data_IF_544649384777
#
_entry.id   IF_544649384777
#
_cell.length_a   1.000
_cell.length_b   1.000
_cell.length_c   1.000
_cell.angle_alpha   90.00
_cell.angle_beta   90.00
_cell.angle_gamma   90.00
#
_symmetry.space_group_name_H-M   'P 1'
#
loop_
_entity.id
_entity.type
_entity.pdbx_description
1 polymer ?
#
# COMPACT_ATOMS: atom_id res chain seq x y z
N UNK A 1 -5.30 -23.52 -9.80
CA UNK A 1 -4.51 -22.28 -9.56
C UNK A 1 -5.20 -21.31 -9.00
N UNK A 2 -5.25 -20.47 -7.78
CA UNK A 2 -5.84 -19.62 -6.68
C UNK A 2 -4.99 -18.81 -6.49
N UNK A 3 -5.75 -17.76 -6.80
CA UNK A 3 -5.36 -16.02 -6.28
C UNK A 3 -4.90 -16.20 -4.92
N UNK A 4 -3.59 -15.67 -4.38
CA UNK A 4 -4.07 -15.55 -3.02
C UNK A 4 -4.87 -14.60 -2.71
N UNK A 5 -5.34 -13.62 -3.10
CA UNK A 5 -5.99 -12.99 -2.43
C UNK A 5 -7.32 -13.41 -2.50
N UNK A 6 -8.11 -14.83 -3.31
CA UNK A 6 -8.92 -15.46 -3.29
C UNK A 6 -9.23 -16.25 -1.75
N UNK A 7 -8.07 -16.54 -0.83
CA UNK A 7 -8.22 -17.13 0.63
C UNK A 7 -8.87 -15.45 1.47
N UNK A 8 -8.75 -14.34 1.17
CA UNK A 8 -9.28 -13.77 2.03
C UNK A 8 -11.15 -13.45 1.53
N UNK A 9 -11.59 -14.18 0.17
CA UNK A 9 -12.77 -14.36 0.28
C UNK A 9 -13.39 -15.06 1.41
N UNK A 10 -14.78 -14.54 1.81
CA UNK A 10 -15.89 -15.14 2.93
C UNK A 10 -16.30 -16.39 2.13
N UNK A 11 -15.41 -17.73 1.87
CA UNK A 11 -15.90 -18.54 1.77
C UNK A 11 -15.74 -19.54 3.09
N UNK A 12 -16.87 -20.00 4.06
CA UNK A 12 -16.98 -21.53 4.38
C UNK A 12 -16.16 -22.02 5.31
N UNK A 13 -14.91 -21.54 5.56
CA UNK A 13 -14.00 -22.40 5.90
C UNK A 13 -13.21 -21.32 7.06
N UNK A 14 -13.68 -21.04 7.75
CA UNK A 14 -12.90 -19.82 8.71
C UNK A 14 -12.70 -18.34 8.98
N UNK A 15 -11.99 -17.73 9.33
CA UNK A 15 -11.94 -16.13 9.20
C UNK A 15 -10.97 -16.20 8.20
N UNK A 16 -11.42 -15.02 7.39
CA UNK A 16 -10.94 -14.68 6.25
C UNK A 16 -9.26 -14.27 6.21
N UNK A 17 -8.74 -13.83 7.17
CA UNK A 17 -7.55 -13.10 8.16
C UNK A 17 -6.62 -14.58 7.79
N UNK A 18 -7.50 -15.53 9.03
CA UNK A 18 -6.35 -16.46 9.08
C UNK A 18 -6.13 -17.22 7.98
N UNK A 19 -6.93 -17.66 6.85
CA UNK A 19 -6.91 -18.27 5.80
C UNK A 19 -5.84 -17.32 4.67
N UNK A 20 -5.68 -16.09 4.62
CA UNK A 20 -5.04 -15.44 4.27
C UNK A 20 -3.27 -15.67 4.52
N UNK A 21 -3.45 -15.76 6.25
CA UNK A 21 -1.84 -15.90 6.89
C UNK A 21 -1.44 -17.09 6.81
N UNK A 22 -2.45 -18.14 6.54
CA UNK A 22 -1.89 -19.67 6.36
C UNK A 22 -1.04 -19.96 5.00
N UNK A 23 -2.02 -19.15 3.99
CA UNK A 23 -1.23 -18.93 2.50
C UNK A 23 -0.13 -17.99 2.49
N UNK A 24 0.06 -17.18 3.01
CA UNK A 24 1.21 -16.20 3.13
C UNK A 24 2.59 -17.32 3.73
N UNK A 25 2.24 -18.07 4.86
CA UNK A 25 3.11 -19.14 5.51
C UNK A 25 3.42 -19.90 4.33
N UNK A 26 2.23 -20.99 3.76
CA UNK A 26 2.98 -21.53 2.81
C UNK A 26 3.94 -21.36 1.69
N UNK A 27 3.46 -19.82 1.26
CA UNK A 27 4.37 -19.17 -0.17
C UNK A 27 5.54 -18.76 0.73
N UNK A 28 5.39 -18.64 1.89
CA UNK A 28 7.02 -17.76 2.38
C UNK A 28 7.58 -18.15 3.71
N UNK A 29 7.11 -19.29 4.05
CA UNK A 29 7.62 -19.62 5.76
C UNK A 29 7.68 -18.58 6.66
N UNK A 30 6.79 -17.45 6.74
CA UNK A 30 6.71 -16.79 7.16
C UNK A 30 5.62 -16.83 8.22
N UNK A 31 5.66 -16.17 9.69
CA UNK A 31 4.46 -16.27 10.20
C UNK A 31 4.03 -15.38 10.53
N UNK A 32 2.46 -15.18 10.40
CA UNK A 32 1.92 -13.70 10.89
C UNK A 32 1.51 -14.07 12.01
N UNK A 33 2.11 -12.74 13.03
CA UNK A 33 1.68 -13.03 14.25
C UNK A 33 0.10 -12.17 14.23
N UNK A 34 0.09 -11.02 13.91
CA UNK A 34 -1.05 -10.03 14.04
C UNK A 34 -1.41 -9.74 13.18
N UNK A 35 -2.17 -9.05 12.25
CA UNK A 35 -2.98 -8.07 11.20
C UNK A 35 -4.01 -7.04 11.82
N UNK A 36 -3.81 -5.64 10.81
CA UNK A 36 -4.33 -4.59 10.67
C UNK A 36 -5.46 -4.57 9.04
N UNK A 37 -6.75 -4.33 9.22
CA UNK A 37 -7.30 -3.59 7.98
C UNK A 37 -7.73 -3.00 7.89
N UNK A 38 -8.08 -2.13 7.09
CA UNK A 38 -9.25 -0.90 6.46
C UNK A 38 -9.90 -1.35 5.23
N UNK A 39 -10.70 -0.07 5.45
CA UNK A 39 -11.58 -0.07 3.95
C UNK A 39 -11.39 1.00 3.77
N UNK A 40 -11.91 1.83 2.09
CA UNK A 40 -11.01 2.56 1.78
C UNK A 40 -12.05 3.26 2.26
N UNK A 41 -12.27 3.97 3.10
CA UNK A 41 -13.61 5.33 3.68
C UNK A 41 -12.34 5.19 5.49
N UNK A 42 -12.00 4.34 5.86
CA UNK A 42 -10.66 4.34 6.77
C UNK A 42 -9.97 4.46 6.46
N UNK A 43 -8.99 4.09 5.11
CA UNK A 43 -7.75 4.43 4.75
C UNK A 43 -7.91 6.66 4.57
N UNK A 44 -9.01 6.88 3.86
CA UNK A 44 -9.38 8.18 3.68
C UNK A 44 -8.94 9.05 5.12
N UNK A 45 -9.49 8.79 5.95
CA UNK A 45 -9.37 9.35 7.35
C UNK A 45 -8.64 9.13 8.21
N UNK A 46 -8.28 8.11 8.20
CA UNK A 46 -6.06 7.96 8.51
C UNK A 46 -5.36 9.04 8.03
N UNK A 47 -5.70 9.51 6.40
CA UNK A 47 -4.33 10.23 5.89
C UNK A 47 -5.09 11.78 6.23
N UNK A 48 -6.15 11.93 6.20
CA UNK A 48 -6.79 13.26 6.23
C UNK A 48 -6.59 13.84 7.86
N UNK A 49 -6.98 12.72 9.10
CA UNK A 49 -6.71 13.23 9.93
C UNK A 49 -4.95 13.47 10.96
N UNK A 50 -4.15 12.74 9.73
CA UNK A 50 -2.70 13.42 9.33
C UNK A 50 -2.66 14.86 8.71
N UNK A 51 -3.71 15.16 8.17
CA UNK A 51 -3.66 16.43 7.60
C UNK A 51 -3.31 16.32 5.86
N UNK A 52 -3.32 14.85 5.44
CA UNK A 52 -3.00 14.38 4.44
C UNK A 52 -1.68 14.21 4.19
N UNK A 53 -1.02 13.68 3.36
CA UNK A 53 -0.01 12.65 2.97
C UNK A 53 1.24 13.68 1.72
N UNK A 54 2.40 13.14 1.99
CA UNK A 54 3.39 13.91 0.81
C UNK A 54 3.19 12.93 -0.23
N UNK A 55 3.07 13.05 -1.54
CA UNK A 55 3.49 12.48 -2.60
C UNK A 55 4.16 13.34 -3.59
N UNK A 56 5.17 12.29 -4.10
CA UNK A 56 5.92 13.26 -5.06
C UNK A 56 6.27 12.21 -6.14
N UNK A 57 6.09 13.23 -7.27
CA UNK A 57 5.84 12.13 -9.11
C UNK A 57 7.01 13.23 -9.91
N UNK A 58 7.51 12.36 -10.81
CA UNK A 58 8.58 13.30 -11.52
C UNK A 58 7.77 13.52 -13.07
N UNK A 59 6.60 13.33 -13.29
CA UNK A 59 5.56 13.50 -14.55
C UNK A 59 4.34 14.00 -13.67
N UNK A 60 3.61 14.82 -14.01
CA UNK A 60 2.40 15.50 -13.98
C UNK A 60 1.29 13.78 -14.19
N UNK A 61 0.66 13.74 -13.53
CA UNK A 61 -0.10 12.32 -13.53
C UNK A 61 -1.43 12.45 -13.24
N UNK A 62 -2.58 12.05 -14.16
CA UNK A 62 -3.62 11.63 -13.49
C UNK A 62 -4.50 10.13 -14.12
N UNK A 63 -5.93 10.04 -13.68
CA UNK A 63 -6.55 9.31 -13.96
C UNK A 63 -8.01 9.85 -14.18
N UNK A 64 -8.75 10.18 -15.16
CA UNK A 64 -9.58 10.83 -15.70
C UNK A 64 -10.13 12.31 -14.99
N UNK A 65 -11.22 12.02 -13.83
CA UNK A 65 -11.64 13.17 -13.07
C UNK A 65 -11.30 13.06 -11.84
N UNK A 66 -10.27 11.31 -11.42
CA UNK A 66 -10.59 10.88 -10.43
C UNK A 66 -9.11 11.17 -9.43
N UNK A 67 -7.95 11.62 -10.05
CA UNK A 67 -6.61 12.51 -9.43
C UNK A 67 -6.14 13.58 -10.52
N UNK A 68 -5.64 13.97 -10.35
CA UNK A 68 -4.51 14.45 -11.01
C UNK A 68 -3.04 15.22 -10.02
N UNK A 69 -2.08 14.61 -10.32
CA UNK A 69 -0.82 14.90 -9.50
C UNK A 69 -0.14 15.74 -10.46
N UNK A 70 0.53 17.04 -9.89
CA UNK A 70 1.46 17.77 -10.39
C UNK A 70 2.82 17.32 -10.34
N UNK A 71 3.55 17.34 -11.16
CA UNK A 71 5.62 17.04 -11.12
C UNK A 71 5.75 17.57 -10.05
N UNK A 72 6.44 17.07 -8.73
CA UNK A 72 7.19 17.03 -7.84
C UNK A 72 6.38 16.45 -6.73
N UNK A 73 6.67 17.36 -5.27
CA UNK A 73 5.96 16.85 -4.05
C UNK A 73 5.20 17.75 -3.83
N UNK A 74 3.91 17.09 -3.10
CA UNK A 74 2.92 18.06 -3.08
C UNK A 74 1.82 16.95 -1.85
N UNK A 75 1.58 17.76 -0.66
CA UNK A 75 0.43 17.51 -0.10
C UNK A 75 -1.05 17.10 -0.37
N UNK A 76 -1.12 15.95 -0.60
CA UNK A 76 -2.40 15.17 -1.13
C UNK A 76 -3.78 15.24 0.03
N UNK A 77 -5.02 15.10 0.04
CA UNK A 77 -5.83 14.09 0.93
C UNK A 77 -6.03 13.09 0.84
N UNK A 78 -7.08 12.16 1.57
CA UNK A 78 -7.05 10.78 1.19
C UNK A 78 -7.24 10.57 0.15
N UNK A 79 -8.77 11.18 -0.27
CA UNK A 79 -9.06 10.52 -1.27
C UNK A 79 -8.63 11.00 -2.55
N UNK A 80 -7.44 11.71 -2.78
CA UNK A 80 -6.35 11.82 -4.08
C UNK A 80 -5.73 10.64 -3.82
N UNK A 81 -4.85 10.15 -2.35
CA UNK A 81 -4.14 9.36 -2.04
C UNK A 81 -4.37 7.91 -2.48
N UNK A 82 -5.83 7.66 -1.90
CA UNK A 82 -6.68 6.37 -2.47
C UNK A 82 -6.64 6.23 -3.70
N UNK A 83 -7.19 7.28 -4.55
CA UNK A 83 -7.11 7.03 -6.12
C UNK A 83 -5.89 7.12 -6.97
N UNK A 84 -4.99 6.85 -6.26
CA UNK A 84 -3.51 7.19 -6.86
C UNK A 84 -2.97 5.75 -6.79
N UNK A 85 -3.01 5.13 -5.36
CA UNK A 85 -2.64 3.93 -5.06
C UNK A 85 -3.47 2.95 -5.55
N UNK A 86 -4.93 3.30 -5.69
CA UNK A 86 -5.76 1.76 -6.71
C UNK A 86 -5.72 2.00 -7.80
N UNK A 87 -5.09 3.27 -8.79
CA UNK A 87 -4.94 3.83 -10.54
C UNK A 87 -4.44 2.55 -11.31
N UNK A 88 -5.33 2.22 -12.06
CA UNK A 88 -4.69 0.77 -13.28
C UNK A 88 -4.66 1.45 -14.75
N UNK A 89 -5.24 2.70 -14.50
CA UNK A 89 -4.89 3.38 -16.26
C UNK A 89 -4.61 5.40 -15.82
N UNK A 90 -3.35 5.23 -14.92
CA UNK A 90 -2.07 6.63 -14.50
C UNK A 90 -2.01 6.45 -16.08
N UNK A 91 -2.37 8.41 -16.65
CA UNK A 91 -1.58 8.40 -17.63
C UNK A 91 -0.69 9.81 -17.15
N UNK A 92 -0.09 10.17 -18.25
CA UNK A 92 1.45 10.76 -17.96
C UNK A 92 1.30 12.08 -18.86
N UNK A 93 1.33 13.19 -18.33
CA UNK A 93 1.66 14.74 -19.47
C UNK A 93 2.36 14.62 -20.27
N UNK A 94 2.80 14.37 -21.35
CA UNK A 94 3.67 14.59 -22.58
C UNK A 94 3.73 16.13 -23.22
N UNK A 95 4.87 16.54 -22.49
CA UNK A 95 5.09 18.12 -22.62
C UNK A 95 4.50 19.04 -21.62
N UNK A 96 4.23 19.95 -22.14
CA UNK A 96 3.51 21.18 -21.36
C UNK A 96 2.21 20.98 -21.14
N UNK A 97 1.49 21.23 -19.72
CA UNK A 97 0.14 21.24 -19.82
C UNK A 97 -0.52 22.48 -20.89
N UNK A 98 -1.84 22.31 -21.65
CA UNK A 98 -2.07 22.90 -22.98
C UNK A 98 -3.43 23.35 -22.37
N UNK A 99 -4.15 24.38 -22.92
CA UNK A 99 -5.67 24.72 -21.98
C UNK A 99 -6.23 25.20 -24.00
N UNK A 100 -7.54 25.32 -24.19
CA UNK A 100 -7.67 26.11 -25.40
C UNK A 100 -8.38 27.42 -25.00
N UNK A 101 -8.70 28.13 -25.66
CA UNK A 101 -9.56 29.25 -25.30
C UNK A 101 -10.89 29.31 -24.11
N UNK A 102 -11.84 27.96 -24.22
CA UNK A 102 -12.86 27.69 -23.24
C UNK A 102 -12.16 27.20 -22.09
N UNK A 103 -10.97 26.91 -21.65
CA UNK A 103 -10.50 26.48 -20.54
C UNK A 103 -10.51 25.02 -20.62
N UNK A 104 -10.66 24.01 -21.90
CA UNK A 104 -10.74 23.02 -21.63
C UNK A 104 -9.09 21.97 -21.77
N UNK A 105 -8.77 21.44 -21.37
CA UNK A 105 -7.65 20.68 -21.44
C UNK A 105 -7.36 20.25 -22.63
N UNK A 106 -6.44 20.25 -23.40
CA UNK A 106 -5.99 19.96 -24.49
C UNK A 106 -4.23 19.52 -24.96
N UNK A 107 -4.17 18.75 -23.62
CA UNK A 107 -2.44 18.44 -23.55
C UNK A 107 -2.36 16.93 -24.00
N UNK A 108 -1.66 16.89 -23.87
CA UNK A 108 -0.93 15.34 -24.51
C UNK A 108 -1.09 14.36 -23.57
N UNK A 109 -1.65 13.24 -23.67
CA UNK A 109 -1.50 12.49 -22.38
C UNK A 109 -1.10 10.78 -23.18
N UNK A 110 -0.54 10.45 -22.50
CA UNK A 110 -0.21 8.94 -22.38
C UNK A 110 0.06 8.03 -21.32
N UNK A 111 -0.63 6.70 -21.76
CA UNK A 111 -0.70 5.95 -20.49
C UNK A 111 0.31 5.47 -19.87
N UNK A 112 0.65 5.53 -18.87
CA UNK A 112 2.34 5.59 -17.99
C UNK A 112 2.24 4.41 -18.10
N UNK A 113 3.57 3.87 -18.95
CA UNK A 113 4.16 2.51 -19.43
C UNK A 113 4.36 1.55 -17.56
N UNK A 114 4.33 0.64 -17.08
CA UNK A 114 4.32 -0.39 -16.32
C UNK A 114 3.57 0.15 -15.16
N UNK A 115 2.72 0.34 -15.09
CA UNK A 115 0.62 0.49 -14.27
C UNK A 115 0.40 -0.88 -14.12
N UNK A 116 0.66 -1.64 -13.74
CA UNK A 116 0.82 -3.31 -13.43
C UNK A 116 0.53 -2.86 -12.16
N UNK A 117 0.25 -4.15 -11.54
CA UNK A 117 0.12 -4.56 -10.07
C UNK A 117 1.17 -4.72 -9.34
N UNK A 118 2.57 -4.65 -10.08
CA UNK A 118 3.85 -4.80 -8.94
C UNK A 118 4.41 -2.99 -8.99
N UNK A 119 3.44 -1.68 -9.94
CA UNK A 119 3.63 -0.34 -9.58
C UNK A 119 2.57 0.19 -8.61
N UNK A 120 1.63 -0.82 -8.47
CA UNK A 120 0.82 -0.31 -7.28
C UNK A 120 1.04 -0.77 -5.88
N UNK A 121 1.96 -2.20 -5.70
CA UNK A 121 2.42 -1.74 -5.09
C UNK A 121 3.60 -1.70 -4.50
N UNK A 122 4.46 -0.65 -4.93
CA UNK A 122 5.50 0.14 -4.85
C UNK A 122 4.41 1.53 -4.26
N UNK A 123 3.28 2.19 -4.94
CA UNK A 123 2.27 3.18 -4.46
C UNK A 123 1.92 2.75 -2.78
N UNK A 124 1.43 1.43 -2.30
CA UNK A 124 1.15 1.05 -1.91
C UNK A 124 1.93 0.92 -0.40
N UNK A 125 3.09 0.83 -0.50
CA UNK A 125 4.38 0.56 0.00
C UNK A 125 4.91 1.89 0.51
N UNK A 126 4.84 3.14 -0.28
CA UNK A 126 5.31 4.06 -0.57
C UNK A 126 4.60 4.70 0.43
N UNK A 127 3.15 4.96 0.32
CA UNK A 127 2.12 5.23 1.34
C UNK A 127 2.43 5.14 3.11
N UNK A 128 2.84 3.34 2.83
CA UNK A 128 3.22 2.84 4.17
C UNK A 128 3.90 3.30 4.59
N UNK A 129 4.88 3.78 4.16
CA UNK A 129 6.42 4.43 4.83
C UNK A 129 6.26 5.82 4.99
N UNK A 130 5.59 6.51 4.25
CA UNK A 130 5.26 8.10 4.94
C UNK A 130 4.21 8.35 6.11
N UNK A 131 3.24 7.24 6.15
CA UNK A 131 2.63 7.14 7.47
C UNK A 131 3.44 6.64 8.89
N UNK A 132 4.04 5.67 8.52
CA UNK A 132 5.16 5.62 9.54
C UNK A 132 6.22 6.87 9.72
N UNK A 133 6.74 7.66 8.63
CA UNK A 133 7.19 8.82 8.81
C UNK A 133 7.05 9.77 10.31
N UNK A 134 5.19 9.79 9.48
CA UNK A 134 4.19 10.86 10.28
C UNK A 134 4.21 10.20 11.67
N UNK A 135 4.48 9.25 12.13
CA UNK A 135 4.50 8.41 13.40
C UNK A 135 5.83 9.00 14.66
N UNK A 136 6.24 9.59 13.69
CA UNK A 136 7.77 10.01 14.35
C UNK A 136 7.56 11.76 14.47
N UNK A 137 6.17 12.28 14.52
CA UNK A 137 5.91 13.60 14.64
C UNK A 137 5.56 13.81 16.32
N UNK A 138 4.61 12.78 17.15
CA UNK A 138 4.27 12.70 18.14
C UNK A 138 5.38 12.64 18.83
N UNK A 139 5.30 13.54 20.02
CA UNK A 139 6.19 14.00 21.26
C UNK A 139 5.79 12.78 22.29
N UNK A 140 5.13 12.27 22.38
CA UNK A 140 4.78 10.83 23.74
C UNK A 140 3.85 9.43 23.21
N UNK A 141 4.15 8.73 23.67
CA UNK A 141 3.00 7.82 23.65
C UNK A 141 1.46 7.61 23.74
N UNK A 142 1.56 8.57 25.31
CA UNK A 142 0.06 9.34 24.82
C UNK A 142 -0.54 9.54 24.26
N UNK A 143 0.03 10.82 23.41
CA UNK A 143 -0.31 11.73 21.98
C UNK A 143 -0.71 10.75 21.27
N UNK A 144 0.05 9.74 20.71
CA UNK A 144 0.35 8.31 19.77
C UNK A 144 -1.27 7.69 20.35
N UNK A 145 -1.31 7.60 21.50
CA UNK A 145 -2.61 6.22 21.94
C UNK A 145 -3.62 7.01 21.40
N UNK A 146 -3.52 8.58 22.09
CA UNK A 146 -5.06 9.60 21.86
C UNK A 146 -5.36 9.59 20.48
N UNK A 147 -4.52 10.33 19.52
CA UNK A 147 -4.52 10.14 17.93
C UNK A 147 -5.41 8.91 17.64
N UNK A 148 -4.49 8.03 17.75
CA UNK A 148 -5.11 6.42 17.02
C UNK A 148 -6.01 6.02 17.79
N UNK A 149 -6.92 6.68 18.91
CA UNK A 149 -7.93 6.23 19.56
C UNK A 149 -9.35 6.85 18.86
N UNK A 150 -8.73 8.42 18.55
CA UNK A 150 -9.79 8.98 17.08
C UNK A 150 -10.34 8.04 15.88
N UNK A 151 -9.30 7.11 15.80
CA UNK A 151 -9.08 6.27 14.08
C UNK A 151 -9.66 4.88 14.52
N UNK A 152 -10.63 4.86 15.60
CA UNK A 152 -11.33 3.63 15.73
C UNK A 152 -11.95 2.61 15.41
N UNK A 153 -12.64 3.45 14.53
CA UNK A 153 -13.85 3.15 13.61
C UNK A 153 -13.07 2.43 12.10
N UNK A 154 -12.30 3.03 11.72
CA UNK A 154 -11.12 3.49 10.48
C UNK A 154 -10.44 2.15 10.20
N UNK A 155 -10.56 0.91 11.35
CA UNK A 155 -9.34 -0.28 11.16
C UNK A 155 -10.08 -1.37 11.95
N UNK A 156 -9.24 -2.51 11.44
CA UNK A 156 -9.85 -3.44 11.97
C UNK A 156 -8.81 -3.94 12.36
N UNK A 157 -8.32 -4.41 13.80
CA UNK A 157 -7.00 -5.34 13.89
C UNK A 157 -7.12 -6.71 14.97
N UNK A 158 -6.62 -7.57 14.82
CA UNK A 158 -7.03 -8.60 15.11
C UNK A 158 -7.24 -9.05 16.70
N UNK A 159 -8.28 -9.64 17.21
CA UNK A 159 -8.33 -10.29 18.70
C UNK A 159 -7.42 -10.23 19.55
N UNK A 160 -6.43 -10.62 19.14
CA UNK A 160 -5.19 -10.99 19.87
C UNK A 160 -4.47 -10.07 19.89
N UNK A 161 -4.37 -8.76 19.28
CA UNK A 161 -4.11 -7.49 19.23
C UNK A 161 -4.50 -6.12 20.20
N UNK A 162 -4.32 -6.03 21.25
CA UNK A 162 -5.03 -4.83 22.20
C UNK A 162 -4.95 -3.65 21.37
N UNK A 163 -5.65 -2.36 21.02
CA UNK A 163 -5.04 -1.48 20.59
C UNK A 163 -3.95 -0.57 21.34
N UNK A 164 -3.33 -0.80 22.45
CA UNK A 164 -2.43 -0.64 23.41
C UNK A 164 -1.54 -0.96 22.82
N UNK A 165 -1.21 -2.29 22.41
CA UNK A 165 -0.14 -2.87 22.00
C UNK A 165 0.15 -2.77 20.56
N UNK A 166 -0.74 -2.59 19.33
CA UNK A 166 -0.77 -2.23 18.43
C UNK A 166 0.13 -0.24 18.45
N UNK A 167 -0.83 0.68 19.16
CA UNK A 167 -0.06 1.24 19.87
C UNK A 167 1.73 1.14 19.62
N UNK A 168 2.07 0.50 20.87
CA UNK A 168 3.19 0.14 21.27
C UNK A 168 4.27 -0.16 20.36
N UNK A 169 4.20 -1.26 19.69
CA UNK A 169 4.52 -1.21 17.92
C UNK A 169 4.78 -0.67 17.69
N UNK A 170 3.60 0.38 16.87
CA UNK A 170 3.87 1.64 16.15
C UNK A 170 5.10 2.61 16.85
N UNK A 171 4.67 2.79 18.00
CA UNK A 171 5.65 3.71 18.82
C UNK A 171 7.61 2.79 18.92
N UNK A 172 7.54 1.54 18.77
CA UNK A 172 9.20 1.52 18.76
C UNK A 172 9.58 1.43 17.14
N UNK A 173 8.63 1.16 16.57
CA UNK A 173 8.84 1.48 14.48
C UNK A 173 9.28 3.17 14.88
N UNK A 174 8.70 4.03 15.49
CA UNK A 174 8.78 5.48 15.36
C UNK A 174 10.35 5.59 15.39
N UNK A 175 11.86 4.94 16.56
CA UNK A 175 13.22 5.13 16.27
C UNK A 175 14.15 4.22 15.17
N UNK A 176 13.05 3.56 14.35
CA UNK A 176 13.47 3.36 13.17
C UNK A 176 14.06 3.69 11.78
N UNK A 177 15.15 3.95 11.70
CA UNK A 177 15.29 4.70 10.16
C UNK A 177 14.51 3.46 8.93
N UNK A 178 14.20 4.65 8.50
CA UNK A 178 13.36 4.40 7.54
C UNK A 178 14.22 3.67 6.42
N UNK A 179 14.87 4.75 6.10
CA UNK A 179 16.06 4.55 4.55
C UNK A 179 17.09 2.67 4.66
N UNK A 180 16.58 2.42 6.21
CA UNK A 180 17.74 0.95 5.91
C UNK A 180 16.17 0.03 5.42
N UNK A 181 14.78 0.42 5.62
CA UNK A 181 14.10 -0.92 5.35
C UNK A 181 14.18 -1.01 4.30
N UNK A 182 14.71 -2.47 3.90
CA UNK A 182 14.56 -3.03 2.49
C UNK A 182 13.43 -3.80 1.69
N UNK A 183 12.80 -3.28 0.98
CA UNK A 183 11.67 -3.93 0.17
C UNK A 183 12.25 -5.73 -0.22
N UNK A 184 11.44 -6.30 0.13
CA UNK A 184 11.50 -7.93 0.13
C UNK A 184 10.50 -7.92 -1.21
N UNK A 185 10.83 -8.38 -2.66
CA UNK A 185 9.41 -8.92 -3.48
C UNK A 185 9.70 -10.10 -3.47
N UNK A 186 8.26 -10.75 -3.70
CA UNK A 186 8.67 -12.38 -3.67
C UNK A 186 8.77 -12.76 -5.12
N UNK A 187 9.57 -13.26 -5.53
CA UNK A 187 9.91 -13.72 -6.97
C UNK A 187 9.03 -14.41 -7.68
N UNK A 188 8.49 -13.42 -8.64
CA UNK A 188 7.64 -13.77 -9.52
C UNK A 188 7.48 -13.76 -10.77
N UNK A 189 7.00 -14.76 -11.92
CA UNK A 189 7.16 -14.36 -12.95
C UNK A 189 5.88 -14.71 -13.93
N UNK A 190 5.52 -13.61 -14.69
CA UNK A 190 4.47 -14.21 -15.14
C UNK A 190 3.91 -15.31 -16.12
N UNK A 191 2.74 -15.49 -16.05
CA UNK A 191 2.32 -16.93 -16.40
C UNK A 191 1.00 -16.90 -17.03
N UNK A 192 0.90 -17.63 -18.13
CA UNK A 192 -0.31 -17.09 -18.66
C UNK A 192 -1.42 -18.92 -18.40
N UNK A 193 -2.46 -19.08 -18.05
CA UNK A 193 -3.52 -20.01 -17.36
C UNK A 193 -4.06 -20.46 -18.72
N UNK A 194 -4.30 -21.66 -19.54
CA UNK A 194 -5.25 -22.74 -20.02
C UNK A 194 -6.58 -22.09 -20.49
N UNK A 195 -7.27 -20.91 -19.92
CA UNK A 195 -8.27 -20.05 -20.17
C UNK A 195 -8.03 -18.45 -20.51
N UNK A 196 -6.87 -18.37 -20.32
CA UNK A 196 -6.31 -16.91 -21.06
C UNK A 196 -5.88 -15.85 -20.12
N UNK A 197 -6.02 -16.47 -18.57
CA UNK A 197 -6.04 -15.29 -17.80
C UNK A 197 -4.05 -15.31 -17.66
N UNK A 198 -3.99 -14.20 -17.52
CA UNK A 198 -2.51 -13.84 -16.94
C UNK A 198 -2.53 -13.60 -15.41
N UNK A 199 -1.16 -14.73 -14.46
CA UNK A 199 -1.64 -14.80 -13.28
C UNK A 199 0.44 -14.60 -12.95
N UNK A 200 0.77 -14.22 -11.82
CA UNK A 200 2.24 -14.80 -11.16
C UNK A 200 2.40 -16.20 -10.40
N UNK A 201 3.55 -16.36 -10.71
CA UNK A 201 3.37 -17.42 -10.12
C UNK A 201 5.06 -17.44 -9.74
N UNK A 202 5.31 -18.18 -8.50
CA UNK A 202 6.54 -17.46 -7.14
C UNK A 202 7.94 -18.29 -8.57
N UNK A 203 8.68 -17.73 -8.51
CA UNK A 203 9.44 -18.64 -9.69
C UNK A 203 10.93 -18.67 -8.92
N UNK A 204 10.44 -18.88 -8.04
CA UNK A 204 11.63 -19.60 -6.88
C UNK A 204 11.41 -19.32 -5.60
N UNK A 205 11.87 -20.73 -4.53
CA UNK A 205 11.35 -20.62 -3.19
C UNK A 205 12.02 -19.37 -2.22
N UNK A 206 10.97 -18.78 -1.76
CA UNK A 206 11.22 -17.30 -1.41
C UNK A 206 12.05 -17.53 0.20
N UNK A 207 11.98 -18.19 0.76
CA UNK A 207 13.04 -18.45 2.11
C UNK A 207 14.21 -18.49 1.43
N UNK A 208 15.07 -19.32 0.56
CA UNK A 208 16.19 -19.01 -0.18
C UNK A 208 16.49 -17.52 -0.65
N UNK A 209 15.32 -17.14 -1.31
CA UNK A 209 15.60 -15.94 -1.50
C UNK A 209 15.61 -14.74 -0.40
N UNK A 210 14.98 -14.87 0.46
CA UNK A 210 15.30 -14.13 2.05
C UNK A 210 16.10 -13.66 2.47
N UNK A 211 16.86 -15.18 2.23
CA UNK A 211 18.07 -15.52 3.21
C UNK A 211 19.39 -14.97 2.06
N UNK A 212 18.93 -15.02 0.96
CA UNK A 212 20.03 -14.46 0.05
C UNK A 212 20.25 -12.88 0.38
N UNK A 213 19.22 -11.85 0.22
CA UNK A 213 18.78 -11.05 0.56
C UNK A 213 19.11 -10.41 2.61
N UNK A 214 19.85 -12.00 3.04
CA UNK A 214 20.26 -11.32 4.57
C UNK A 214 19.18 -11.30 5.55
N UNK A 215 17.26 -11.66 5.20
CA UNK A 215 16.74 -12.02 6.17
C UNK A 215 16.84 -13.38 7.00
N UNK A 216 17.26 -13.58 8.03
CA UNK A 216 17.35 -14.70 8.89
C UNK A 216 16.10 -15.60 9.26
N UNK A 217 15.52 -16.77 8.84
CA UNK A 217 14.51 -17.14 9.69
C UNK A 217 14.65 -16.86 11.00
N UNK A 218 14.55 -16.45 12.10
CA UNK A 218 13.81 -16.57 13.50
C UNK A 218 13.30 -17.98 14.33
#
# INVERSE_FOLDING_TARGET
IERINASYTKNNCGNSAENLAASIYSITGLKIDHFASFNFDGFENIIDSFGGIEICVDKTQREGFSFELQKGCQNVEGSTALNWIVSRNTEVLVGEKLVDKNGNDISEWEKMEGVSDLSRNDRQQYIILQLLNKIKDFRSLGELNTFISTLEDAFIIDENLSLNNAVNILWNFRDTDLSNISKLSIPVSPYELDDGRQVLIISENFTKYAESKGLKNS
#
